data_IF_404491581420
#
_entry.id   IF_404491581420
#
_cell.length_a   1.000
_cell.length_b   1.000
_cell.length_c   1.000
_cell.angle_alpha   90.00
_cell.angle_beta   90.00
_cell.angle_gamma   90.00
#
_symmetry.space_group_name_H-M   'P 1'
#
loop_
_entity.id
_entity.type
_entity.pdbx_description
1 polymer ?
#
# COMPACT_ATOMS: atom_id res chain seq x y z
N UNK A 1 1.02 14.51 -2.35
CA UNK A 1 0.78 15.37 -3.69
C UNK A 1 -0.05 15.12 -4.79
N UNK A 2 -1.80 14.96 -5.81
CA UNK A 2 -2.16 14.32 -6.33
C UNK A 2 -1.45 15.26 -7.27
N UNK A 3 -1.37 14.36 -8.97
CA UNK A 3 -0.68 14.59 -10.10
C UNK A 3 -1.41 14.07 -11.48
N UNK A 4 -1.68 15.10 -12.47
CA UNK A 4 -1.85 14.34 -13.60
C UNK A 4 -1.19 12.89 -13.98
N UNK A 5 -2.12 11.62 -14.17
CA UNK A 5 -1.41 10.40 -14.39
C UNK A 5 -2.30 9.84 -15.62
N UNK A 6 -2.77 10.58 -16.66
CA UNK A 6 -3.34 10.23 -17.82
C UNK A 6 -2.43 9.73 -18.98
N UNK A 7 -2.37 8.66 -19.71
CA UNK A 7 -1.04 8.34 -20.60
C UNK A 7 -1.31 9.27 -21.80
N UNK A 8 -2.22 9.79 -22.21
CA UNK A 8 -2.22 10.64 -22.75
C UNK A 8 -1.54 11.94 -22.78
N UNK A 9 -1.28 12.22 -21.50
CA UNK A 9 -0.74 13.79 -21.41
C UNK A 9 0.88 13.65 -21.41
N UNK A 10 1.85 13.95 -22.02
CA UNK A 10 2.92 14.21 -22.33
C UNK A 10 3.67 14.55 -20.81
N UNK A 11 4.81 13.84 -20.31
CA UNK A 11 5.03 13.47 -18.96
C UNK A 11 5.45 15.70 -18.60
N UNK A 12 5.91 16.27 -19.22
CA UNK A 12 6.19 17.69 -18.89
C UNK A 12 5.23 18.71 -18.87
N UNK A 13 3.65 18.12 -19.52
CA UNK A 13 2.76 18.94 -19.65
C UNK A 13 1.33 18.84 -18.33
N UNK A 14 2.08 17.73 -17.25
CA UNK A 14 1.52 17.16 -16.62
C UNK A 14 1.34 18.34 -15.73
N UNK A 15 -0.04 18.22 -14.66
CA UNK A 15 0.16 19.22 -13.76
C UNK A 15 0.24 18.74 -12.20
N UNK A 16 0.49 19.87 -11.51
CA UNK A 16 0.86 19.53 -9.99
C UNK A 16 -0.96 19.77 -9.59
N UNK A 17 -1.53 19.04 -8.68
CA UNK A 17 -2.70 19.63 -8.58
C UNK A 17 -2.65 19.92 -6.62
N UNK A 18 -3.44 20.60 -6.19
CA UNK A 18 -3.39 21.23 -4.68
C UNK A 18 -3.05 20.00 -3.60
N UNK A 19 -2.04 20.66 -2.82
CA UNK A 19 -1.77 19.39 -1.79
C UNK A 19 -3.36 19.39 -0.84
N UNK A 20 -2.75 18.04 -0.28
CA UNK A 20 -4.20 17.14 0.73
C UNK A 20 -3.14 17.08 1.70
N UNK A 21 -3.34 17.82 3.14
CA UNK A 21 -2.87 17.47 4.25
C UNK A 21 -3.52 16.71 4.98
N UNK A 22 -3.24 15.24 4.99
CA UNK A 22 -4.42 14.48 5.77
C UNK A 22 -3.68 13.53 6.60
N UNK A 23 -5.13 13.43 7.68
CA UNK A 23 -4.75 12.78 8.99
C UNK A 23 -5.41 11.45 8.52
N UNK A 24 -5.01 10.13 9.13
CA UNK A 24 -6.21 9.21 9.10
C UNK A 24 -7.34 9.36 9.79
N UNK A 25 -8.49 9.48 9.70
CA UNK A 25 -9.98 9.44 10.73
C UNK A 25 -9.58 8.42 11.58
N UNK A 26 -10.08 7.61 12.82
CA UNK A 26 -10.73 6.97 13.22
C UNK A 26 -11.10 5.34 12.55
N UNK A 27 -11.87 5.76 11.54
CA UNK A 27 -11.90 4.59 10.92
C UNK A 27 -11.20 4.33 10.08
N UNK A 28 -10.54 5.18 9.05
CA UNK A 28 -9.46 5.00 8.03
C UNK A 28 -8.11 4.36 9.24
N UNK A 29 -7.47 4.46 10.45
CA UNK A 29 -6.73 4.23 10.96
C UNK A 29 -7.22 2.62 11.99
N UNK A 30 -8.34 2.73 12.02
CA UNK A 30 -8.97 1.03 12.32
C UNK A 30 -8.80 -0.27 11.13
N UNK A 31 -9.04 0.58 9.87
CA UNK A 31 -8.86 -0.09 8.78
C UNK A 31 -7.73 -0.55 8.21
N UNK A 32 -6.43 0.47 8.45
CA UNK A 32 -5.05 0.00 8.18
C UNK A 32 -4.63 -0.35 9.55
N UNK A 33 -5.16 -0.58 10.72
CA UNK A 33 -4.57 -1.50 11.38
C UNK A 33 -4.56 -2.61 11.59
N UNK A 34 -6.02 -3.14 11.04
CA UNK A 34 -6.70 -4.23 11.05
C UNK A 34 -6.26 -5.07 9.81
N UNK A 35 -5.69 -4.68 8.58
CA UNK A 35 -4.95 -5.26 7.74
C UNK A 35 -3.45 -5.40 7.90
N UNK A 36 -2.46 -3.92 8.70
CA UNK A 36 -1.46 -4.22 9.42
C UNK A 36 -1.23 -5.70 10.25
N UNK A 37 -2.21 -5.83 11.41
CA UNK A 37 -1.84 -6.91 12.05
C UNK A 37 -2.54 -7.97 11.28
N UNK A 38 -3.71 -7.98 10.03
CA UNK A 38 -3.13 -10.01 9.66
C UNK A 38 -1.91 -9.36 8.86
N UNK A 39 -1.40 -9.08 7.61
CA UNK A 39 -0.47 -9.26 7.00
C UNK A 39 0.73 -9.23 7.79
N UNK A 40 1.02 -8.49 9.24
CA UNK A 40 2.22 -8.62 10.12
C UNK A 40 2.15 -10.33 10.53
N UNK A 41 1.03 -10.75 10.78
CA UNK A 41 1.06 -12.56 11.39
C UNK A 41 1.37 -13.41 10.03
N UNK A 42 1.30 -13.10 9.53
CA UNK A 42 1.46 -14.16 8.28
C UNK A 42 3.28 -13.56 8.09
N UNK A 43 3.78 -12.55 7.67
CA UNK A 43 5.16 -11.97 7.65
C UNK A 43 6.08 -12.93 9.27
N UNK A 44 5.38 -12.50 10.29
CA UNK A 44 5.96 -13.37 12.20
C UNK A 44 5.98 -14.52 12.23
N UNK A 45 4.69 -15.30 11.67
CA UNK A 45 4.67 -16.59 11.64
C UNK A 45 5.35 -17.45 10.38
N UNK A 46 5.85 -16.96 9.31
CA UNK A 46 7.08 -17.29 8.19
C UNK A 46 5.88 -17.83 7.31
N UNK A 47 4.80 -17.39 7.24
CA UNK A 47 3.53 -17.75 6.22
C UNK A 47 3.88 -16.94 4.75
N UNK A 48 5.05 -16.41 4.03
CA UNK A 48 5.49 -15.67 3.36
C UNK A 48 5.00 -16.11 2.21
N UNK A 49 4.80 -17.33 2.03
CA UNK A 49 4.64 -17.76 0.71
C UNK A 49 2.60 -18.19 0.24
N UNK A 50 1.86 -17.43 1.72
CA UNK A 50 0.99 -17.63 1.27
C UNK A 50 0.38 -15.88 1.37
N UNK A 51 1.08 -15.06 1.27
CA UNK A 51 1.11 -13.57 0.92
C UNK A 51 0.67 -13.14 -0.48
N UNK A 52 -0.67 -12.71 -0.25
CA UNK A 52 -1.39 -12.51 -1.55
C UNK A 52 -1.46 -10.63 -1.76
N UNK A 53 -1.75 -10.23 -3.36
CA UNK A 53 -2.39 -9.00 -3.54
C UNK A 53 -3.49 -8.78 -3.10
N UNK A 54 -4.20 -10.15 -2.84
CA UNK A 54 -5.89 -10.21 -2.29
C UNK A 54 -5.96 -9.82 -0.86
N UNK A 55 -4.85 -10.28 -0.31
CA UNK A 55 -5.34 -9.97 1.48
C UNK A 55 -5.05 -8.20 1.90
N UNK A 56 -5.98 -7.91 2.88
CA UNK A 56 -6.06 -6.81 3.55
C UNK A 56 -7.23 -5.82 2.38
N UNK A 57 -8.08 -5.29 3.14
CA UNK A 57 -8.61 -4.41 2.78
C UNK A 57 -8.92 -3.07 1.94
N UNK A 58 -8.08 -1.93 2.66
CA UNK A 58 -7.44 -1.02 2.19
C UNK A 58 -5.64 -1.09 2.02
N UNK A 59 -5.17 -2.01 2.65
CA UNK A 59 -3.71 -1.90 2.55
C UNK A 59 -3.61 -3.59 1.85
N UNK A 60 -2.10 -3.59 1.37
CA UNK A 60 -1.63 -4.75 0.75
C UNK A 60 0.03 -4.91 0.57
N UNK A 61 0.45 -5.93 1.10
CA UNK A 61 2.13 -6.57 0.46
C UNK A 61 2.02 -6.76 -0.55
N UNK A 62 3.10 -6.38 -1.81
CA UNK A 62 3.58 -6.24 -2.95
C UNK A 62 4.83 -6.70 -2.88
N UNK A 63 5.52 -7.03 -4.43
CA UNK A 63 7.10 -7.37 -4.22
C UNK A 63 7.53 -5.15 -4.76
N UNK A 64 8.57 -5.55 -3.71
CA UNK A 64 9.41 -4.02 -3.89
C UNK A 64 10.56 -4.26 -3.99
N UNK A 65 10.86 -4.52 -4.90
CA UNK A 65 12.51 -4.95 -5.61
C UNK A 65 12.60 -4.31 -7.09
N UNK A 66 14.36 -3.96 -7.46
CA UNK A 66 14.49 -3.54 -8.63
C UNK A 66 14.13 -4.84 -9.34
N UNK A 67 14.36 -6.16 -9.65
CA UNK A 67 13.43 -7.37 -10.61
C UNK A 67 13.19 -8.07 -9.29
N UNK A 68 12.32 -9.52 -10.12
CA UNK A 68 12.21 -10.54 -9.35
C UNK A 68 13.18 -11.59 -8.40
N UNK A 69 14.59 -11.08 -8.89
CA UNK A 69 15.98 -11.93 -8.39
C UNK A 69 16.33 -10.83 -7.18
N UNK A 70 15.95 -10.11 -6.85
CA UNK A 70 15.93 -9.28 -5.32
C UNK A 70 15.53 -10.15 -4.18
N UNK A 71 16.34 -10.48 -3.23
CA UNK A 71 16.02 -10.85 -2.12
C UNK A 71 16.68 -9.67 -1.04
N UNK A 72 15.87 -10.23 0.06
CA UNK A 72 16.06 -9.67 1.44
C UNK A 72 15.76 -11.01 2.61
N UNK A 73 16.46 -10.93 3.85
CA UNK A 73 16.11 -11.76 4.95
C UNK A 73 14.67 -11.97 5.41
N UNK A 74 13.76 -12.82 5.77
CA UNK A 74 12.31 -13.58 6.09
C UNK A 74 12.85 -14.56 6.98
N UNK A 75 11.44 -14.53 7.68
CA UNK A 75 11.45 -15.99 8.44
C UNK A 75 10.35 -17.51 7.76
N UNK A 76 10.97 -18.06 7.49
CA UNK A 76 10.80 -19.66 7.13
C UNK A 76 10.22 -19.99 7.53
N UNK A 77 8.85 -21.56 7.71
CA UNK A 77 7.92 -22.36 7.60
C UNK A 77 8.54 -23.04 9.05
N UNK A 78 9.38 -22.71 9.27
CA UNK A 78 10.29 -23.85 10.70
C UNK A 78 10.92 -22.43 11.44
N UNK A 79 10.35 -21.18 11.18
CA UNK A 79 11.26 -19.87 12.27
C UNK A 79 12.67 -19.85 11.64
N UNK A 80 13.42 -20.52 10.80
CA UNK A 80 14.31 -20.44 10.28
C UNK A 80 14.67 -19.06 9.13
N UNK A 81 15.80 -18.52 9.02
CA UNK A 81 15.95 -17.36 8.73
C UNK A 81 15.86 -17.34 6.88
N UNK A 82 15.46 -17.26 6.26
CA UNK A 82 15.72 -17.38 5.03
C UNK A 82 15.64 -16.45 3.83
N UNK A 83 16.01 -16.43 2.63
CA UNK A 83 16.07 -15.02 1.32
C UNK A 83 14.85 -15.06 0.82
N UNK A 84 14.33 -14.04 0.88
CA UNK A 84 12.42 -14.13 0.00
C UNK A 84 12.72 -12.64 -0.41
N UNK A 85 11.67 -12.55 -1.34
CA UNK A 85 11.42 -11.39 -2.18
C UNK A 85 10.69 -9.80 -0.70
N UNK A 86 11.85 -8.65 -1.15
CA UNK A 86 11.36 -8.21 -0.68
C UNK A 86 10.20 -7.66 -1.01
N UNK A 87 8.85 -7.52 0.09
CA UNK A 87 7.60 -7.40 0.27
C UNK A 87 7.76 -5.69 0.60
N UNK A 88 6.71 -4.83 0.05
CA UNK A 88 6.51 -3.68 0.62
C UNK A 88 5.10 -3.08 0.58
N UNK A 89 4.39 -2.36 1.79
CA UNK A 89 3.02 -1.95 2.18
C UNK A 89 2.48 -0.98 1.15
N UNK A 90 1.26 -1.53 0.50
CA UNK A 90 0.90 -0.40 -0.51
C UNK A 90 -0.80 -0.18 0.04
N UNK A 91 -1.30 0.94 -0.08
CA UNK A 91 -2.14 1.50 -0.05
C UNK A 91 -2.81 1.55 -1.34
N UNK A 92 -4.39 0.72 -1.13
CA UNK A 92 -5.18 0.22 -2.26
C UNK A 92 -5.90 1.57 -2.76
N UNK A 93 -6.15 1.48 -4.25
CA UNK A 93 -6.82 2.82 -4.97
C UNK A 93 -8.04 3.27 -4.42
N UNK A 94 -9.16 2.30 -3.72
CA UNK A 94 -9.92 2.87 -3.11
C UNK A 94 -10.26 3.18 -2.18
N UNK A 95 -8.99 2.95 -1.20
CA UNK A 95 -8.65 4.19 -0.31
C UNK A 95 -7.87 5.45 -0.18
N UNK A 96 -7.16 5.28 -0.74
CA UNK A 96 -6.89 6.80 -1.76
C UNK A 96 -8.19 7.46 -2.63
N UNK A 97 -8.83 6.91 -2.91
CA UNK A 97 -9.97 7.34 -3.79
C UNK A 97 -11.10 8.01 -2.75
N UNK A 98 -11.09 7.09 -1.54
CA UNK A 98 -11.85 8.23 -0.67
C UNK A 98 -11.32 9.11 0.45
N UNK A 99 -9.94 9.08 0.66
CA UNK A 99 -9.38 10.10 0.61
C UNK A 99 -9.70 11.72 -0.14
N UNK A 100 -9.27 11.32 -1.32
CA UNK A 100 -9.91 12.19 -2.60
C UNK A 100 -11.14 12.44 -2.25
N UNK A 101 -12.31 12.00 -2.20
CA UNK A 101 -13.66 11.90 -1.93
C UNK A 101 -14.15 12.86 -0.83
N UNK A 102 -13.51 12.66 0.29
CA UNK A 102 -13.27 13.34 1.55
C UNK A 102 -12.96 14.55 1.45
N UNK A 103 -12.01 15.07 0.36
CA UNK A 103 -11.24 16.16 0.78
C UNK A 103 -12.20 17.21 0.03
N UNK A 104 -12.91 16.64 -1.44
CA UNK A 104 -13.88 17.36 -2.25
C UNK A 104 -15.30 17.56 -1.88
N UNK A 105 -15.48 16.50 -0.51
CA UNK A 105 -16.82 17.01 -0.18
C UNK A 105 -17.43 18.38 0.64
N UNK A 106 -15.59 18.27 1.48
CA UNK A 106 -15.55 19.37 1.89
C UNK A 106 -15.61 20.51 1.74
N UNK A 107 -14.86 20.83 0.58
CA UNK A 107 -14.69 21.99 -0.72
C UNK A 107 -15.71 22.13 -0.87
N UNK A 108 -17.01 23.06 -0.58
CA UNK A 108 -17.70 23.33 -2.21
C UNK A 108 -17.17 24.20 -3.23
N UNK A 109 -17.50 24.20 -3.89
CA UNK A 109 -16.87 24.57 -5.49
C UNK A 109 -17.23 26.26 -5.51
#
# INVERSE_FOLDING_TARGET
MPIEGSRHIPLRERHIGAPIFWKPTAEQERQLKQDWEELMDLIVLGKLDQITARIGEVMQLRPKGANSRAVTKGIGKNGEIIDTLPLGFYLRKEFTAQILNAFLDVKPL
#
